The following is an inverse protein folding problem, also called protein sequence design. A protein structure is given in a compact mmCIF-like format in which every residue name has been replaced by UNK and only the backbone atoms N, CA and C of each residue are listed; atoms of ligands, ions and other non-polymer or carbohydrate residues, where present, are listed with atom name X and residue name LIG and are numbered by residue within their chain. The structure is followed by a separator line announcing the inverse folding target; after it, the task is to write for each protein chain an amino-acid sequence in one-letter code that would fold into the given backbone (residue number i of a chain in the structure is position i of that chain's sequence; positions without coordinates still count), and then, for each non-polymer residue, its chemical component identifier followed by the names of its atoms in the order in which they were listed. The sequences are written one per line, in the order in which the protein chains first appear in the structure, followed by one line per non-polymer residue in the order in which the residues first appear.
data_IF_916505507957
#
_entry.id   IF_916505507957
#
_cell.length_a   1.000
_cell.length_b   1.000
_cell.length_c   1.000
_cell.angle_alpha   90.00
_cell.angle_beta   90.00
_cell.angle_gamma   90.00
#
_symmetry.space_group_name_H-M   'P 1'
#
loop_
_entity.id
_entity.type
_entity.pdbx_description
1 polymer ?
#
# COMPACT_ATOMS: atom_id res chain seq x y z
N UNK A 1 -55.36 28.50 -26.15
CA UNK A 1 -53.90 27.46 -25.87
C UNK A 1 -52.55 28.51 -25.44
N UNK A 2 -52.01 27.80 -24.29
CA UNK A 2 -51.94 27.21 -23.11
C UNK A 2 -51.76 28.92 -21.85
N UNK A 3 -52.87 28.14 -20.79
CA UNK A 3 -52.68 27.32 -19.70
C UNK A 3 -51.39 27.95 -18.61
N UNK A 4 -51.80 27.86 -17.40
CA UNK A 4 -50.96 28.18 -16.11
C UNK A 4 -50.52 27.34 -15.71
N UNK A 5 -49.27 27.58 -15.25
CA UNK A 5 -48.72 26.81 -13.83
C UNK A 5 -47.11 27.80 -13.81
N UNK A 6 -47.59 28.19 -12.52
CA UNK A 6 -46.32 28.82 -11.37
C UNK A 6 -45.79 27.23 -11.24
N UNK A 7 -44.72 27.70 -10.66
CA UNK A 7 -43.77 26.80 -9.87
C UNK A 7 -42.28 26.74 -9.91
N UNK A 8 -41.19 27.44 -8.68
CA UNK A 8 -40.14 27.74 -8.76
C UNK A 8 -39.17 26.51 -8.48
N UNK A 9 -38.04 26.74 -9.22
CA UNK A 9 -37.10 25.90 -9.54
C UNK A 9 -36.09 26.66 -8.58
N UNK A 10 -35.72 26.37 -7.54
CA UNK A 10 -34.14 27.18 -7.22
C UNK A 10 -33.04 26.64 -7.43
N UNK A 11 -32.31 27.31 -7.27
CA UNK A 11 -30.40 26.96 -7.92
C UNK A 11 -29.81 26.38 -7.04
N UNK A 12 -29.94 25.31 -6.67
CA UNK A 12 -28.88 24.47 -6.08
C UNK A 12 -28.97 23.03 -6.03
N UNK A 13 -28.41 22.17 -7.14
CA UNK A 13 -28.15 21.20 -7.26
C UNK A 13 -26.37 20.05 -8.01
N UNK A 14 -25.35 21.32 -7.44
CA UNK A 14 -23.96 21.06 -7.37
C UNK A 14 -23.51 20.81 -6.14
N UNK A 15 -23.75 21.26 -4.97
CA UNK A 15 -22.99 21.57 -3.99
C UNK A 15 -23.09 20.25 -2.74
N UNK A 16 -23.79 19.24 -3.01
CA UNK A 16 -24.25 18.27 -1.90
C UNK A 16 -23.69 17.16 -1.97
N UNK A 17 -22.67 16.52 -2.64
CA UNK A 17 -22.25 15.22 -2.68
C UNK A 17 -20.96 14.98 -1.81
N UNK A 18 -20.12 16.91 -1.68
CA UNK A 18 -18.70 16.34 -0.90
C UNK A 18 -18.31 16.70 0.21
N UNK A 19 -19.72 16.94 1.10
CA UNK A 19 -19.88 17.06 2.13
C UNK A 19 -19.94 16.46 3.40
N UNK A 20 -20.05 15.01 2.88
CA UNK A 20 -20.12 13.61 3.63
C UNK A 20 -19.04 12.05 3.82
N UNK A 21 -18.17 12.42 2.53
CA UNK A 21 -16.89 11.28 2.52
C UNK A 21 -16.51 11.11 3.86
N UNK A 22 -16.70 10.51 4.67
CA UNK A 22 -16.07 9.82 5.83
C UNK A 22 -14.58 9.85 5.41
N UNK A 23 -13.77 10.18 6.29
CA UNK A 23 -12.23 9.60 6.33
C UNK A 23 -11.69 8.31 6.25
N UNK A 24 -9.95 8.10 5.90
CA UNK A 24 -10.24 6.23 6.18
C UNK A 24 -10.09 5.90 7.45
N UNK A 25 -9.92 6.56 8.60
CA UNK A 25 -9.36 6.52 9.77
C UNK A 25 -11.27 6.09 10.23
N UNK A 26 -12.17 6.71 9.99
CA UNK A 26 -13.77 6.76 10.31
C UNK A 26 -13.92 5.51 9.92
N UNK A 27 -13.93 5.17 8.58
CA UNK A 27 -14.13 3.95 8.27
C UNK A 27 -13.69 2.84 8.81
N UNK A 28 -12.23 2.92 8.87
CA UNK A 28 -11.79 1.79 10.07
C UNK A 28 -11.99 1.41 11.58
N UNK A 29 -12.68 2.69 12.03
CA UNK A 29 -13.37 3.00 13.26
C UNK A 29 -14.45 1.98 13.14
N UNK A 30 -15.21 2.56 11.89
CA UNK A 30 -16.51 1.58 11.66
C UNK A 30 -16.61 0.25 11.15
N UNK A 31 -15.44 -0.10 10.14
CA UNK A 31 -15.45 -1.88 10.37
C UNK A 31 -15.09 -2.09 11.57
N UNK A 32 -14.77 -1.48 12.57
CA UNK A 32 -13.96 -2.24 14.37
C UNK A 32 -15.75 -2.38 14.29
N UNK A 33 -16.59 -1.70 14.12
CA UNK A 33 -17.97 -1.63 14.91
C UNK A 33 -18.66 -2.80 13.92
N UNK A 34 -18.17 -3.51 13.20
CA UNK A 34 -18.56 -4.81 12.16
C UNK A 34 -19.96 -3.74 11.43
N UNK A 35 -19.68 -2.46 10.84
CA UNK A 35 -20.51 -1.77 9.51
C UNK A 35 -20.19 -2.19 8.62
N UNK A 36 -20.95 -2.70 8.08
CA UNK A 36 -20.58 -3.53 6.57
C UNK A 36 -20.17 -2.72 5.34
N UNK A 37 -21.28 -1.76 5.46
CA UNK A 37 -20.95 -0.53 4.38
C UNK A 37 -19.67 0.60 4.45
N UNK A 38 -19.06 0.57 5.37
CA UNK A 38 -17.68 1.10 5.58
C UNK A 38 -16.75 0.34 4.98
N UNK A 39 -16.79 -1.25 4.57
CA UNK A 39 -15.89 -1.94 4.39
C UNK A 39 -16.25 -1.94 2.57
N UNK A 40 -17.23 -1.88 1.70
CA UNK A 40 -17.79 -1.26 0.46
C UNK A 40 -16.97 -0.45 0.40
N UNK A 41 -16.94 1.18 1.23
CA UNK A 41 -16.73 2.70 0.61
C UNK A 41 -15.11 2.59 0.55
N UNK A 42 -14.34 1.58 1.45
CA UNK A 42 -13.08 1.54 1.33
C UNK A 42 -12.59 0.56 0.11
N UNK A 43 -13.06 -0.69 0.21
CA UNK A 43 -13.44 -1.13 -1.41
C UNK A 43 -13.06 -0.44 -2.61
N UNK A 44 -14.71 0.62 -2.85
CA UNK A 44 -14.61 1.54 -3.72
C UNK A 44 -13.60 2.70 -4.17
N UNK A 45 -13.06 2.91 -2.79
CA UNK A 45 -11.99 3.73 -3.12
C UNK A 45 -10.56 3.32 -3.21
N UNK A 46 -10.27 2.01 -3.02
CA UNK A 46 -8.61 1.31 -2.95
C UNK A 46 -8.92 0.30 -3.77
N UNK A 47 -9.27 -0.66 -4.46
CA UNK A 47 -9.68 -1.81 -4.71
C UNK A 47 -9.03 -1.56 -5.83
N UNK A 48 -8.93 -0.19 -6.98
CA UNK A 48 -7.90 -0.18 -8.55
C UNK A 48 -6.79 -0.25 -7.81
N UNK A 49 -6.44 0.26 -7.09
CA UNK A 49 -4.94 0.76 -6.98
C UNK A 49 -4.41 -0.25 -6.52
N UNK A 50 -4.89 -1.38 -5.51
CA UNK A 50 -4.73 -2.55 -4.75
C UNK A 50 -4.58 -3.81 -5.91
N UNK A 51 -5.31 -3.46 -6.62
CA UNK A 51 -5.78 -4.56 -7.91
C UNK A 51 -4.45 -4.45 -9.45
N UNK A 52 -3.76 -3.03 -9.38
CA UNK A 52 -2.72 -2.80 -10.05
C UNK A 52 -1.87 -3.10 -9.53
N UNK A 53 -1.57 -2.77 -8.34
CA UNK A 53 -0.09 -3.49 -7.92
C UNK A 53 0.04 -5.23 -7.55
N UNK A 54 -0.83 -5.72 -7.24
CA UNK A 54 -1.13 -6.84 -6.78
C UNK A 54 -0.64 -7.85 -8.32
N UNK A 55 -1.55 -7.20 -9.33
CA UNK A 55 -1.34 -7.61 -11.06
C UNK A 55 0.05 -7.26 -11.33
N UNK A 56 0.97 -6.59 -10.71
CA UNK A 56 2.61 -6.08 -11.36
C UNK A 56 2.90 -7.33 -10.91
N UNK A 57 2.82 -7.82 -9.43
CA UNK A 57 3.64 -8.46 -8.66
C UNK A 57 3.11 -10.03 -9.46
N UNK A 58 1.79 -10.58 -8.97
CA UNK A 58 1.91 -11.96 -9.34
C UNK A 58 1.12 -12.43 -10.36
N UNK A 59 1.19 -11.16 -11.69
CA UNK A 59 1.84 -11.84 -13.66
C UNK A 59 0.18 -11.97 -14.06
N UNK A 60 -1.10 -12.70 -12.52
CA UNK A 60 -1.90 -13.71 -12.89
C UNK A 60 -3.45 -12.50 -12.67
N UNK A 61 -4.31 -12.26 -13.61
CA UNK A 61 -5.54 -11.37 -13.23
C UNK A 61 -6.11 -12.41 -11.81
N UNK A 62 -6.67 -13.66 -11.94
CA UNK A 62 -7.43 -14.40 -10.62
C UNK A 62 -6.78 -14.30 -9.65
N UNK A 63 -5.19 -14.63 -9.65
CA UNK A 63 -4.33 -14.10 -8.15
C UNK A 63 -4.29 -13.18 -7.40
N UNK A 64 -4.32 -11.99 -8.82
CA UNK A 64 -4.24 -10.69 -7.66
C UNK A 64 -5.70 -10.21 -7.64
N UNK A 65 -7.31 -10.87 -8.13
CA UNK A 65 -8.61 -10.37 -7.71
C UNK A 65 -8.36 -11.73 -6.42
N UNK A 66 -7.69 -12.34 -5.75
CA UNK A 66 -7.62 -13.04 -4.80
C UNK A 66 -7.18 -12.42 -3.73
N UNK A 67 -6.05 -11.48 -4.27
CA UNK A 67 -4.89 -11.12 -3.19
C UNK A 67 -5.52 -9.80 -2.32
N UNK A 68 -6.77 -9.01 -3.63
CA UNK A 68 -7.00 -8.02 -3.24
C UNK A 68 -8.25 -8.58 -2.34
N UNK A 69 -9.19 -9.07 -2.53
CA UNK A 69 -10.54 -9.97 -1.80
C UNK A 69 -9.37 -10.00 0.25
N UNK A 70 -8.50 -10.98 -0.35
CA UNK A 70 -7.86 -11.07 1.23
C UNK A 70 -7.07 -10.25 1.50
N UNK A 71 -6.65 -9.14 1.19
CA UNK A 71 -6.15 -7.82 1.32
C UNK A 71 -7.58 -7.12 2.22
N UNK A 72 -8.85 -6.64 1.96
CA UNK A 72 -10.05 -6.31 2.14
C UNK A 72 -10.55 -7.32 3.37
N UNK A 73 -10.87 -8.44 3.43
CA UNK A 73 -10.96 -9.28 4.53
C UNK A 73 -9.85 -9.13 5.76
N UNK A 74 -8.49 -9.13 5.69
CA UNK A 74 -7.81 -9.00 6.47
C UNK A 74 -8.00 -8.08 7.37
N UNK A 75 -8.25 -6.49 6.41
CA UNK A 75 -8.40 -5.27 6.92
C UNK A 75 -9.83 -5.02 7.64
N UNK A 76 -10.89 -6.02 7.19
CA UNK A 76 -12.11 -6.07 8.33
C UNK A 76 -11.90 -6.58 9.58
N UNK A 77 -10.63 -8.08 9.61
CA UNK A 77 -10.66 -8.78 11.01
C UNK A 77 -9.36 -7.74 11.61
N UNK A 78 -8.53 -7.18 11.10
CA UNK A 78 -8.03 -6.24 11.27
C UNK A 78 -7.69 -4.65 12.00
N UNK A 79 -9.33 -4.04 11.59
CA UNK A 79 -9.91 -2.62 12.13
C UNK A 79 -9.48 -1.72 13.44
N UNK A 80 -9.76 -3.22 14.40
CA UNK A 80 -9.80 -2.65 15.60
C UNK A 80 -8.26 -2.54 16.08
N UNK A 81 -7.26 -3.21 15.15
CA UNK A 81 -6.25 -2.91 15.99
C UNK A 81 -5.22 -2.08 14.79
N UNK A 82 -5.66 -1.24 13.87
CA UNK A 82 -4.96 -0.17 13.06
C UNK A 82 -5.13 0.88 14.15
N UNK A 83 -3.92 1.81 14.76
CA UNK A 83 -3.55 2.84 15.01
C UNK A 83 -2.98 3.77 13.76
N UNK A 84 -3.75 4.86 14.10
CA UNK A 84 -3.09 6.33 13.42
C UNK A 84 -1.95 6.66 13.52
N UNK A 85 -1.09 6.31 14.47
CA UNK A 85 0.09 6.78 15.27
C UNK A 85 1.16 5.43 14.32
N UNK A 86 0.82 4.96 13.16
CA UNK A 86 1.47 3.56 13.03
C UNK A 86 1.42 4.12 11.58
N UNK A 87 0.94 5.07 10.64
CA UNK A 87 0.77 5.58 9.21
C UNK A 87 -0.77 5.73 9.06
N UNK A 88 -1.05 6.19 8.19
CA UNK A 88 -2.51 6.45 7.29
C UNK A 88 -2.76 5.33 6.52
N UNK A 89 -4.07 4.89 6.43
CA UNK A 89 -4.58 3.50 6.07
C UNK A 89 -4.09 3.38 4.90
N UNK A 90 -3.71 4.18 3.44
CA UNK A 90 -3.58 3.89 1.93
C UNK A 90 -2.22 3.42 2.28
N UNK A 91 -1.66 3.47 3.45
CA UNK A 91 0.16 3.39 3.09
C UNK A 91 -0.71 1.91 3.74
N UNK A 92 -1.03 1.71 4.89
CA UNK A 92 -1.21 0.40 5.52
C UNK A 92 -2.05 -0.64 4.29
N UNK A 93 -3.00 -0.20 3.61
CA UNK A 93 -3.50 -1.02 2.84
C UNK A 93 -2.86 -1.65 1.34
N UNK A 94 -1.86 -0.46 1.24
CA UNK A 94 -0.83 -1.56 -0.04
C UNK A 94 0.37 -2.07 0.86
N UNK A 95 0.96 -2.12 2.00
CA UNK A 95 1.58 -3.14 1.97
C UNK A 95 1.33 -4.02 2.54
N UNK A 96 -0.29 -4.27 3.44
CA UNK A 96 -0.84 -5.48 3.34
C UNK A 96 -0.78 -6.37 2.19
N UNK A 97 -1.16 -5.85 1.29
CA UNK A 97 -1.80 -6.15 -0.36
C UNK A 97 -0.47 -6.61 -0.98
N UNK A 98 0.46 -5.79 -0.64
CA UNK A 98 1.92 -6.27 -0.94
C UNK A 98 2.28 -7.53 -0.39
N UNK A 99 2.20 -7.65 0.68
CA UNK A 99 2.67 -8.60 1.25
C UNK A 99 2.07 -10.12 0.83
N UNK A 100 0.64 -9.77 0.74
CA UNK A 100 -0.11 -10.77 0.45
C UNK A 100 0.22 -11.60 -1.09
N UNK A 101 0.18 -10.44 -2.12
CA UNK A 101 1.03 -10.72 -3.34
C UNK A 101 2.09 -11.81 -3.26
N UNK A 102 3.25 -11.13 -2.57
CA UNK A 102 4.66 -11.93 -3.03
C UNK A 102 3.98 -12.89 -2.22
N UNK A 103 3.55 -13.20 -1.20
CA UNK A 103 3.35 -14.70 -0.43
C UNK A 103 2.66 -15.64 -1.65
N UNK A 104 1.48 -15.14 -2.28
CA UNK A 104 0.87 -15.79 -3.09
C UNK A 104 1.76 -16.25 -5.00
N UNK A 105 2.49 -15.07 -5.02
CA UNK A 105 3.94 -15.51 -5.80
C UNK A 105 4.84 -16.22 -5.50
N UNK A 106 5.15 -16.56 -4.12
CA UNK A 106 6.19 -17.20 -3.77
C UNK A 106 5.46 -18.81 -3.69
N UNK A 107 4.02 -19.07 -3.08
CA UNK A 107 3.35 -20.28 -3.60
C UNK A 107 3.34 -20.95 -4.77
N UNK A 108 3.39 -19.72 -5.67
CA UNK A 108 3.16 -20.35 -7.10
C UNK A 108 4.71 -20.80 -7.58
N UNK A 109 5.65 -19.93 -7.01
CA UNK A 109 6.51 -20.62 -7.68
C UNK A 109 7.46 -21.70 -7.36
N UNK A 110 7.08 -21.81 -6.03
CA UNK A 110 7.62 -22.77 -5.02
C UNK A 110 6.96 -23.96 -6.07
N UNK A 111 5.64 -24.08 -6.55
CA UNK A 111 4.99 -24.87 -7.41
C UNK A 111 5.72 -25.03 -9.09
N UNK A 112 6.20 -24.04 -8.97
CA UNK A 112 6.95 -23.64 -10.31
C UNK A 112 8.55 -23.78 -10.43
N UNK A 113 8.84 -24.10 -9.30
CA UNK A 113 10.85 -24.17 -9.19
C UNK A 113 11.12 -25.01 -10.50
N UNK A 114 10.52 -24.90 -11.66
CA UNK A 114 11.73 -25.18 -13.33
C UNK A 114 12.09 -24.32 -13.74
N UNK A 115 11.59 -22.38 -13.72
CA UNK A 115 11.82 -21.84 -14.73
C UNK A 115 11.18 -20.50 -14.45
N UNK A 116 12.42 -19.24 -14.50
CA UNK A 116 12.39 -17.66 -14.51
C UNK A 116 12.72 -16.99 -13.45
N UNK A 117 13.49 -15.94 -13.34
CA UNK A 117 13.58 -14.86 -12.76
C UNK A 117 12.22 -13.94 -12.83
N UNK A 118 12.61 -12.86 -11.85
CA UNK A 118 11.67 -12.02 -11.93
C UNK A 118 12.40 -10.64 -12.45
N UNK A 119 12.04 -9.87 -13.24
CA UNK A 119 12.36 -8.16 -13.84
C UNK A 119 11.45 -7.33 -12.60
N UNK A 120 12.85 -6.47 -12.43
CA UNK A 120 12.62 -5.60 -11.61
C UNK A 120 11.17 -4.45 -11.49
N UNK A 121 10.56 -4.59 -10.68
CA UNK A 121 9.32 -3.70 -9.78
C UNK A 121 9.93 -1.79 -9.76
N UNK A 122 9.93 -1.77 -11.27
CA UNK A 122 10.00 -0.35 -11.09
C UNK A 122 9.72 0.80 -10.25
N UNK A 123 10.02 1.89 -9.82
CA UNK A 123 9.43 3.25 -9.01
C UNK A 123 7.69 2.99 -9.40
N UNK A 124 7.04 2.91 -8.31
CA UNK A 124 5.67 2.72 -8.15
C UNK A 124 5.19 4.11 -8.27
N UNK A 125 5.17 5.16 -8.92
CA UNK A 125 4.01 6.26 -8.82
C UNK A 125 3.11 5.82 -9.32
N UNK A 126 2.18 5.50 -8.39
CA UNK A 126 0.57 5.46 -8.26
C UNK A 126 -0.45 6.92 -8.38
N UNK A 127 -0.34 7.23 -10.27
CA UNK A 127 -1.36 8.33 -10.04
C UNK A 127 -2.92 7.37 -10.13
N UNK A 128 -3.62 8.04 -8.71
CA UNK A 128 -4.80 7.88 -9.02
C UNK A 128 -5.39 9.11 -7.92
N UNK A 129 -6.01 9.90 -9.33
CA UNK A 129 -6.93 11.29 -8.64
C UNK A 129 -6.20 12.05 -7.72
N UNK A 130 -4.86 12.03 -7.42
CA UNK A 130 -4.13 12.84 -6.46
C UNK A 130 -4.21 14.33 -6.78
N UNK A 131 -4.63 15.21 -5.84
CA UNK A 131 -4.66 16.66 -6.30
C UNK A 131 -3.33 16.86 -6.75
N UNK A 132 -2.56 18.13 -7.88
CA UNK A 132 -1.41 18.15 -8.21
C UNK A 132 -0.34 18.50 -7.18
N UNK A 133 -1.35 19.02 -5.73
CA UNK A 133 0.06 18.81 -4.40
C UNK A 133 -0.12 17.42 -3.83
N UNK A 134 -0.83 16.74 -4.12
CA UNK A 134 -1.06 15.28 -3.38
C UNK A 134 0.40 14.75 -3.66
N UNK A 135 0.27 15.25 -5.30
CA UNK A 135 1.46 14.52 -6.11
C UNK A 135 3.07 15.52 -6.28
N UNK A 136 2.87 16.41 -5.55
CA UNK A 136 4.07 16.69 -5.74
C UNK A 136 4.82 16.04 -4.11
N UNK A 137 4.03 16.08 -2.78
CA UNK A 137 4.25 15.27 -1.74
C UNK A 137 5.02 13.88 -2.74
N UNK A 138 4.50 13.46 -2.70
CA UNK A 138 4.98 11.92 -2.99
C UNK A 138 5.55 11.89 -3.78
N UNK A 139 6.05 12.59 -4.81
CA UNK A 139 7.62 12.60 -5.63
C UNK A 139 8.50 13.30 -4.50
N UNK A 140 8.64 14.18 -3.33
CA UNK A 140 9.30 14.10 -2.58
C UNK A 140 9.61 13.48 -1.34
N UNK A 141 8.62 12.27 -0.98
CA UNK A 141 8.67 11.04 -0.04
C UNK A 141 9.87 10.13 -0.91
N UNK A 142 9.21 10.00 -1.83
CA UNK A 142 10.04 9.27 -2.79
C UNK A 142 11.74 9.81 -3.02
N UNK A 143 11.75 11.17 -2.99
CA UNK A 143 13.07 11.68 -3.44
C UNK A 143 14.13 12.01 -1.76
N UNK A 144 13.51 11.99 -0.90
CA UNK A 144 13.86 11.38 0.93
C UNK A 144 14.14 10.11 1.10
N UNK A 145 13.16 8.99 0.37
CA UNK A 145 13.52 7.57 0.39
C UNK A 145 14.62 7.22 -0.38
N UNK A 146 14.63 7.55 -1.48
CA UNK A 146 15.94 7.58 -1.87
C UNK A 146 17.31 8.20 -1.27
N UNK A 147 17.12 8.96 -1.05
CA UNK A 147 18.26 9.91 -0.19
C UNK A 147 18.51 8.94 1.10
N UNK A 148 17.39 8.76 1.89
CA UNK A 148 17.26 7.57 3.36
C UNK A 148 18.45 6.14 2.94
N UNK A 149 18.18 5.35 1.78
CA UNK A 149 18.81 4.46 1.39
C UNK A 149 20.24 4.37 0.59
N UNK A 150 20.27 5.47 0.33
CA UNK A 150 21.66 6.21 -0.17
C UNK A 150 22.38 6.25 1.08
N UNK A 151 22.11 6.71 2.55
CA UNK A 151 22.40 6.92 3.26
C UNK A 151 22.79 5.36 4.38
N UNK A 152 22.02 4.17 3.89
CA UNK A 152 22.54 3.01 4.94
C UNK A 152 23.84 2.49 4.46
N UNK A 153 24.39 1.89 5.37
CA UNK A 153 25.38 1.02 4.94
C UNK A 153 25.23 -0.17 3.78
N UNK A 154 26.30 -0.10 2.91
CA UNK A 154 25.61 -1.39 1.72
C UNK A 154 24.54 -3.00 2.38
N UNK A 155 25.52 -3.36 3.26
CA UNK A 155 25.01 -4.87 3.40
C UNK A 155 23.52 -4.61 4.21
N UNK A 156 23.16 -3.69 4.53
CA UNK A 156 21.96 -2.87 5.45
C UNK A 156 21.01 -3.12 4.25
N UNK A 157 21.39 -2.20 2.66
CA UNK A 157 20.72 -1.99 1.88
C UNK A 157 19.89 -3.02 0.95
N UNK A 158 21.59 -3.56 0.28
CA UNK A 158 21.21 -5.23 0.24
C UNK A 158 19.90 -5.49 0.67
N UNK A 159 20.08 -6.51 1.70
CA UNK A 159 18.64 -6.66 2.32
C UNK A 159 17.48 -6.34 2.21
N UNK A 160 17.66 -4.95 1.90
CA UNK A 160 16.14 -4.31 2.35
C UNK A 160 15.99 -4.47 0.23
N UNK A 161 16.72 -3.90 -0.47
CA UNK A 161 16.72 -4.05 -1.90
C UNK A 161 16.23 -5.28 -2.43
N UNK A 162 17.21 -6.82 -1.82
CA UNK A 162 16.21 -7.95 -2.33
C UNK A 162 15.06 -8.39 -1.50
N UNK A 163 14.47 -7.37 -0.16
CA UNK A 163 13.47 -7.70 -0.28
C UNK A 163 12.00 -7.47 -1.11
N UNK A 164 12.52 -5.73 -1.05
CA UNK A 164 11.76 -4.80 -1.69
C UNK A 164 11.51 -4.97 -3.06
N UNK A 165 12.66 -5.10 -3.61
CA UNK A 165 12.80 -5.34 -5.33
C UNK A 165 12.42 -6.96 -6.09
N UNK A 166 13.19 -7.44 -5.13
CA UNK A 166 13.31 -9.02 -5.39
C UNK A 166 12.47 -9.72 -4.64
N UNK A 167 11.50 -9.35 -3.59
CA UNK A 167 10.68 -10.09 -2.79
C UNK A 167 10.99 -11.36 -2.20
N UNK A 168 12.24 -11.13 -1.85
CA UNK A 168 12.90 -12.48 -1.11
C UNK A 168 12.46 -12.40 0.07
N UNK A 169 12.33 -13.35 0.69
CA UNK A 169 12.34 -13.74 2.69
C UNK A 169 12.95 -13.39 2.94
N UNK A 170 13.61 -13.33 4.35
CA UNK A 170 14.83 -13.26 4.74
C UNK A 170 15.80 -14.89 4.82
N UNK A 171 15.04 -15.73 4.84
CA UNK A 171 15.53 -17.39 4.66
C UNK A 171 15.96 -17.23 3.25
N UNK A 172 15.28 -16.52 2.08
CA UNK A 172 15.55 -16.98 0.53
C UNK A 172 17.10 -15.93 0.78
N UNK A 173 17.28 -14.75 1.20
CA UNK A 173 17.79 -13.61 1.40
C UNK A 173 19.22 -14.18 1.56
N UNK A 174 19.28 -15.50 2.68
CA UNK A 174 20.00 -15.77 3.68
C UNK A 174 20.65 -17.32 2.99
N UNK A 175 19.92 -17.11 2.12
CA UNK A 175 20.45 -18.66 1.12
C UNK A 175 21.30 -17.76 -0.27
N UNK A 176 20.50 -16.82 -0.98
CA UNK A 176 21.07 -16.46 -2.16
C UNK A 176 22.55 -15.58 -1.64
N UNK A 177 22.43 -15.07 -0.91
CA UNK A 177 23.72 -14.12 -0.51
C UNK A 177 24.47 -14.85 0.50
N UNK A 178 24.21 -16.15 1.21
CA UNK A 178 25.09 -17.23 1.19
C UNK A 178 25.20 -16.81 2.83
N UNK A 179 24.31 -15.60 3.83
CA UNK A 179 24.79 -15.34 4.79
C UNK A 179 23.47 -15.81 5.73
N UNK A 180 24.02 -15.82 7.12
CA UNK A 180 23.32 -16.19 8.27
C UNK A 180 22.36 -16.04 8.37
N UNK A 181 21.20 -16.46 8.88
CA UNK A 181 19.50 -15.74 8.58
C UNK A 181 19.29 -14.60 9.55
N UNK A 182 20.31 -15.23 10.78
CA UNK A 182 20.36 -14.60 11.99
C UNK A 182 20.80 -13.02 12.00
N UNK A 183 22.05 -12.83 10.92
CA UNK A 183 22.37 -11.39 10.59
C UNK A 183 21.92 -10.96 9.08
N UNK A 184 21.33 -11.70 8.12
CA UNK A 184 19.83 -11.05 7.45
C UNK A 184 18.76 -10.39 8.12
N UNK A 185 18.13 -10.99 9.38
CA UNK A 185 17.35 -10.40 10.07
C UNK A 185 18.07 -9.24 11.11
N UNK A 186 19.18 -9.42 11.51
CA UNK A 186 19.90 -8.22 12.11
C UNK A 186 19.80 -6.68 11.36
N UNK A 187 20.57 -7.28 9.89
CA UNK A 187 20.72 -6.04 8.76
C UNK A 187 19.09 -5.34 8.76
N UNK A 188 18.32 -6.47 8.16
CA UNK A 188 17.02 -5.69 8.23
C UNK A 188 16.28 -4.80 9.33
N UNK A 189 16.70 -5.59 10.37
CA UNK A 189 16.55 -4.54 11.78
C UNK A 189 16.85 -3.67 11.55
N UNK A 190 18.24 -3.18 11.62
CA UNK A 190 18.66 -2.11 11.60
C UNK A 190 18.71 -0.84 10.91
N UNK A 191 18.48 -1.64 8.65
CA UNK A 191 18.16 -0.78 8.09
C UNK A 191 17.03 0.18 8.80
N UNK A 192 15.81 -0.88 8.65
CA UNK A 192 14.30 0.07 9.34
C UNK A 192 14.39 0.57 10.46
N UNK A 193 15.13 0.51 11.42
CA UNK A 193 15.64 1.69 12.19
C UNK A 193 16.35 3.03 11.80
N UNK A 194 17.12 2.65 11.10
CA UNK A 194 18.13 4.00 10.21
C UNK A 194 17.10 4.53 9.47
N UNK A 195 16.68 3.79 8.28
CA UNK A 195 15.21 4.94 7.68
C UNK A 195 14.25 5.81 8.05
N UNK A 196 13.86 4.45 9.43
CA UNK A 196 12.88 5.73 9.97
C UNK A 196 13.57 6.93 10.34
N UNK A 197 14.56 6.79 11.62
CA UNK A 197 15.42 8.09 11.66
C UNK A 197 15.92 8.88 10.56
N UNK A 198 16.37 8.77 9.19
CA UNK A 198 16.41 9.36 8.35
C UNK A 198 15.26 10.29 7.85
N UNK A 199 14.06 9.59 7.70
CA UNK A 199 12.99 9.85 7.37
C UNK A 199 12.04 11.04 8.13
N UNK A 200 12.28 10.59 9.60
CA UNK A 200 11.91 11.72 10.68
C UNK A 200 12.79 12.78 10.37
N UNK A 201 14.04 12.74 10.25
CA UNK A 201 14.85 14.02 9.86
C UNK A 201 14.10 14.98 9.01
N UNK A 202 14.14 14.49 7.92
CA UNK A 202 13.78 14.90 6.49
C UNK A 202 12.49 15.51 6.76
N UNK A 203 11.75 14.73 7.66
CA UNK A 203 10.22 15.92 7.95
C UNK A 203 8.81 14.95 6.89
N UNK A 204 9.54 13.82 6.29
CA UNK A 204 8.72 13.31 5.61
C UNK A 204 7.83 12.29 6.40
N UNK A 205 7.49 12.33 7.44
CA UNK A 205 7.02 11.61 8.54
C UNK A 205 6.39 12.73 9.69
N UNK A 206 5.06 12.90 9.13
CA UNK A 206 4.42 14.05 9.97
C UNK A 206 3.58 13.18 11.35
N UNK A 207 3.22 13.32 12.26
CA UNK A 207 2.76 12.57 13.07
C UNK A 207 0.97 12.29 13.09
#
# INVERSE_FOLDING_TARGET
MDFIMNQQADPATGVGQDVLRRSDDELLGAMAQREQQALAELYDRYATVLYTLALKIVGNASTAQDVVQEAFLTAWRKAALYSQKRGNVRTWLIVLCRNLAIDHYRAKMRLASRRVEMESVGEILIEHDQSPAEAAVAREDGRLLQQALEQLPREQRDVIELAYFRGLSQSEIAEETNTPLGTVKTRTRQAMMKLRGYLVQAGSIAY
#
